data_IF_289117732402
#
_entry.id   IF_289117732402
#
_cell.length_a   1.000
_cell.length_b   1.000
_cell.length_c   1.000
_cell.angle_alpha   90.00
_cell.angle_beta   90.00
_cell.angle_gamma   90.00
#
_symmetry.space_group_name_H-M   'P 1'
#
loop_
_entity.id
_entity.type
_entity.pdbx_description
1 polymer ?
#
# COMPACT_ATOMS: atom_id res chain seq x y z
N UNK A 1 4.24 7.25 -18.13
CA UNK A 1 5.48 6.71 -18.09
C UNK A 1 6.94 6.54 -17.02
N UNK A 2 6.18 7.09 -16.23
CA UNK A 2 6.58 7.11 -14.45
C UNK A 2 6.66 5.94 -14.17
N UNK A 3 5.72 4.80 -14.37
CA UNK A 3 5.43 3.74 -13.84
C UNK A 3 5.89 2.60 -14.16
N UNK A 4 6.19 2.47 -15.18
CA UNK A 4 6.63 1.62 -16.43
C UNK A 4 8.60 1.82 -15.55
N UNK A 5 9.04 2.36 -15.30
CA UNK A 5 10.19 2.92 -14.21
C UNK A 5 10.58 2.31 -13.29
N UNK A 6 9.32 2.04 -12.59
CA UNK A 6 9.41 1.85 -10.96
C UNK A 6 8.53 0.68 -11.13
N UNK A 7 7.86 -0.18 -11.63
CA UNK A 7 7.16 -1.36 -12.02
C UNK A 7 8.40 -2.47 -12.45
N UNK A 8 9.37 -2.16 -13.45
CA UNK A 8 10.27 -3.03 -13.93
C UNK A 8 11.85 -2.56 -14.13
N UNK A 9 12.47 -2.44 -13.08
CA UNK A 9 13.93 -2.18 -13.21
C UNK A 9 14.43 -3.10 -13.79
N UNK A 10 14.51 -4.37 -13.91
CA UNK A 10 14.87 -5.37 -14.68
C UNK A 10 14.86 -4.95 -16.21
N UNK A 11 13.99 -4.68 -16.66
CA UNK A 11 13.73 -4.31 -17.76
C UNK A 11 14.29 -3.19 -18.54
N UNK A 12 14.67 -2.13 -17.53
CA UNK A 12 15.38 -0.94 -17.91
C UNK A 12 16.48 -1.12 -17.87
N UNK A 13 16.94 -1.97 -16.80
CA UNK A 13 18.87 -2.34 -17.21
C UNK A 13 18.94 -3.40 -18.04
N UNK A 14 18.45 -3.88 -18.49
CA UNK A 14 18.65 -4.96 -19.51
C UNK A 14 18.49 -4.49 -20.84
N UNK A 15 17.85 -3.68 -21.21
CA UNK A 15 17.96 -2.19 -22.29
C UNK A 15 18.92 -1.60 -21.98
N UNK A 16 19.33 -0.63 -21.26
CA UNK A 16 20.49 0.02 -20.60
C UNK A 16 21.48 -0.79 -20.86
N UNK A 17 21.70 -2.01 -20.70
CA UNK A 17 22.77 -3.16 -20.63
C UNK A 17 23.19 -3.44 -22.15
N UNK A 18 22.00 -3.62 -22.98
CA UNK A 18 22.10 -3.97 -24.46
C UNK A 18 23.02 -2.61 -25.24
N UNK A 19 22.33 -1.65 -24.90
CA UNK A 19 22.37 -0.34 -25.51
C UNK A 19 23.77 -0.30 -25.27
N UNK A 20 24.73 -0.28 -24.07
CA UNK A 20 25.86 0.01 -23.88
C UNK A 20 26.82 -0.90 -24.30
N UNK A 21 26.46 -2.54 -24.05
CA UNK A 21 27.52 -3.17 -24.67
C UNK A 21 27.13 -2.97 -26.61
N UNK A 22 26.31 -2.72 -27.32
CA UNK A 22 26.32 -1.96 -28.49
C UNK A 22 26.88 -0.95 -28.84
N UNK A 23 27.26 0.27 -27.77
CA UNK A 23 27.81 1.19 -27.92
C UNK A 23 29.66 1.24 -27.72
N UNK A 24 29.58 -0.24 -27.03
CA UNK A 24 31.41 -0.26 -26.59
C UNK A 24 32.22 -1.06 -27.52
N UNK A 25 30.54 -2.19 -28.16
CA UNK A 25 31.50 -2.90 -29.43
C UNK A 25 31.41 -2.41 -30.79
N UNK A 26 30.94 -1.13 -30.75
CA UNK A 26 30.75 0.00 -32.10
C UNK A 26 32.19 0.85 -31.77
N UNK A 27 32.63 1.09 -30.18
CA UNK A 27 33.55 1.61 -30.30
C UNK A 27 34.81 0.73 -30.34
N UNK A 28 35.15 -0.17 -30.15
CA UNK A 28 35.87 -1.35 -30.99
C UNK A 28 36.48 -1.46 -32.09
N UNK A 29 34.81 -1.48 -32.43
CA UNK A 29 34.66 -1.07 -34.65
C UNK A 29 35.69 0.15 -35.03
N UNK A 30 35.30 1.00 -34.49
CA UNK A 30 35.35 2.52 -35.24
C UNK A 30 36.10 3.11 -34.77
N UNK A 31 36.79 3.14 -33.15
CA UNK A 31 38.05 3.57 -32.62
C UNK A 31 37.51 5.22 -32.29
N UNK A 32 35.74 5.70 -32.42
CA UNK A 32 35.26 6.74 -31.79
C UNK A 32 34.80 6.68 -30.29
N UNK A 33 35.91 7.62 -29.93
CA UNK A 33 35.68 7.84 -28.26
C UNK A 33 34.53 8.02 -27.29
N UNK A 34 33.33 9.04 -28.48
CA UNK A 34 32.62 9.32 -28.44
C UNK A 34 31.25 8.39 -28.35
N UNK A 35 31.44 6.89 -28.86
CA UNK A 35 30.78 5.57 -28.52
C UNK A 35 31.22 5.33 -27.24
N UNK A 36 32.39 5.35 -26.83
CA UNK A 36 33.10 4.51 -25.33
C UNK A 36 32.22 5.80 -23.96
N UNK A 37 32.34 6.61 -24.00
CA UNK A 37 31.57 7.43 -23.68
C UNK A 37 30.70 7.23 -23.37
N UNK A 38 29.33 7.46 -24.34
CA UNK A 38 28.19 7.08 -24.20
C UNK A 38 27.60 5.99 -23.56
N UNK A 39 28.50 5.11 -23.75
CA UNK A 39 28.17 3.67 -23.47
C UNK A 39 28.96 3.62 -22.11
N UNK A 40 29.88 3.69 -21.78
CA UNK A 40 30.16 4.15 -20.33
C UNK A 40 28.81 4.89 -19.47
N UNK A 41 27.93 5.90 -19.94
CA UNK A 41 27.17 6.91 -19.32
C UNK A 41 26.12 5.91 -19.13
N UNK A 42 25.48 5.11 -20.14
CA UNK A 42 24.40 4.36 -20.33
C UNK A 42 24.80 3.17 -19.01
N UNK A 43 25.79 2.60 -18.92
CA UNK A 43 26.35 1.22 -18.20
C UNK A 43 26.32 1.78 -16.31
N UNK A 44 26.34 3.50 -16.09
CA UNK A 44 26.35 3.79 -15.08
C UNK A 44 25.10 4.64 -14.75
N UNK A 45 23.99 4.96 -16.04
CA UNK A 45 22.64 4.72 -15.27
C UNK A 45 22.07 3.45 -14.92
N UNK A 46 22.42 2.19 -15.28
CA UNK A 46 21.63 1.05 -14.35
C UNK A 46 21.99 0.92 -13.21
N UNK A 47 22.91 1.13 -12.34
CA UNK A 47 22.81 1.12 -10.72
C UNK A 47 22.00 2.24 -10.37
N UNK A 48 22.16 3.51 -10.76
CA UNK A 48 21.23 4.70 -10.67
C UNK A 48 19.72 4.28 -11.07
N UNK A 49 19.58 3.71 -12.01
CA UNK A 49 17.50 3.02 -12.11
C UNK A 49 17.73 2.06 -10.63
N UNK A 50 18.25 1.46 -10.24
CA UNK A 50 18.23 0.36 -9.08
C UNK A 50 17.92 1.71 -7.81
N UNK A 51 18.79 2.23 -7.75
CA UNK A 51 18.71 3.47 -6.68
C UNK A 51 17.57 4.07 -6.56
N UNK A 52 17.16 4.54 -7.64
CA UNK A 52 15.73 5.27 -7.57
C UNK A 52 14.73 4.21 -7.63
N UNK A 53 14.54 2.98 -8.11
CA UNK A 53 13.74 1.93 -7.86
C UNK A 53 13.36 1.42 -6.43
N UNK A 54 14.28 1.40 -5.71
CA UNK A 54 14.55 1.39 -4.11
C UNK A 54 14.06 2.30 -3.71
N UNK A 55 14.20 3.45 -3.45
CA UNK A 55 13.36 4.48 -3.24
C UNK A 55 12.57 5.45 -3.50
N UNK A 56 12.02 4.29 -4.21
CA UNK A 56 10.40 5.31 -4.90
C UNK A 56 9.28 4.16 -3.98
N UNK A 57 8.86 4.44 -3.27
CA UNK A 57 7.89 3.87 -2.96
C UNK A 57 5.97 3.58 -3.64
N UNK A 58 5.74 3.35 -4.63
CA UNK A 58 4.45 3.20 -5.19
C UNK A 58 3.68 3.16 -4.27
N UNK A 59 2.07 4.32 -4.85
CA UNK A 59 1.02 4.28 -3.74
C UNK A 59 0.27 3.48 -3.72
N UNK A 60 0.50 1.93 -4.52
CA UNK A 60 0.16 0.96 -3.82
C UNK A 60 1.01 -0.07 -2.70
N UNK A 61 2.32 0.48 -3.13
CA UNK A 61 2.88 -0.63 -1.60
C UNK A 61 2.72 0.70 -0.19
N UNK A 62 2.56 2.04 -0.67
CA UNK A 62 2.54 2.71 0.71
C UNK A 62 0.52 2.64 1.33
N UNK A 63 -0.01 2.06 0.73
CA UNK A 63 -1.36 1.85 0.83
C UNK A 63 -0.96 0.42 1.60
N UNK A 64 -0.28 -0.46 1.50
CA UNK A 64 -0.02 -1.85 1.62
C UNK A 64 0.97 -2.27 3.11
N UNK A 65 1.72 -1.11 2.85
CA UNK A 65 2.27 -0.75 4.28
C UNK A 65 0.91 -0.02 5.17
N UNK A 66 0.52 0.57 4.65
CA UNK A 66 -0.66 1.23 5.85
C UNK A 66 -1.59 0.39 6.39
N UNK A 67 -1.64 -0.70 5.77
CA UNK A 67 -2.41 -1.77 5.91
C UNK A 67 -2.20 -2.56 7.21
N UNK A 68 -0.64 -2.84 7.19
CA UNK A 68 0.59 -3.65 8.13
C UNK A 68 -0.12 -3.05 9.19
N UNK A 69 0.63 -1.54 9.22
CA UNK A 69 0.75 -0.42 10.47
C UNK A 69 -0.72 -0.64 11.22
N UNK A 70 -1.84 -0.41 10.79
CA UNK A 70 -3.21 -0.44 10.86
C UNK A 70 -3.17 -2.11 11.58
N UNK A 71 -2.84 -3.09 11.37
CA UNK A 71 -3.05 -4.15 11.81
C UNK A 71 -2.50 -4.22 12.69
N UNK A 72 -1.21 -3.95 13.11
CA UNK A 72 -0.22 -4.09 14.28
C UNK A 72 -0.69 -2.98 15.10
N UNK A 73 -1.02 -1.60 14.97
CA UNK A 73 -1.13 -0.76 15.62
C UNK A 73 -3.38 -1.90 16.89
N UNK A 74 -3.84 -2.72 15.92
CA UNK A 74 -5.01 -2.94 16.52
C UNK A 74 -4.43 -4.58 17.41
N UNK A 75 -3.87 -4.99 16.69
CA UNK A 75 -3.21 -6.63 17.39
C UNK A 75 -2.73 -6.01 18.99
N UNK A 76 -1.62 -4.79 18.92
CA UNK A 76 -1.54 -3.96 20.21
C UNK A 76 -2.41 -3.06 21.08
N UNK A 77 -3.60 -3.24 20.46
CA UNK A 77 -4.80 -2.45 21.19
C UNK A 77 -4.21 -0.97 21.15
N UNK A 78 -3.27 -0.62 20.22
CA UNK A 78 -2.99 1.20 20.21
C UNK A 78 -4.05 1.40 19.08
N UNK A 79 -5.25 2.08 20.26
CA UNK A 79 -6.17 2.52 19.26
C UNK A 79 -6.18 3.59 18.78
N UNK A 80 -4.85 4.75 19.73
CA UNK A 80 -4.80 5.95 19.02
C UNK A 80 -3.83 5.89 17.57
N UNK A 81 -3.03 4.71 17.46
CA UNK A 81 -2.37 4.97 16.44
C UNK A 81 -3.01 4.03 15.37
N UNK A 82 -3.56 3.51 15.94
CA UNK A 82 -4.97 2.51 14.71
C UNK A 82 -5.98 3.90 13.72
N UNK A 83 -6.38 5.05 14.90
CA UNK A 83 -8.07 5.76 14.72
C UNK A 83 -6.45 6.58 13.62
N UNK A 84 -5.35 7.40 14.28
CA UNK A 84 -4.90 8.28 13.40
C UNK A 84 -4.49 8.35 11.79
N UNK A 85 -4.87 7.11 11.24
CA UNK A 85 -4.63 6.74 9.71
C UNK A 85 -6.20 6.86 9.16
N UNK A 86 -7.25 7.16 9.93
CA UNK A 86 -8.73 7.88 9.67
C UNK A 86 -8.83 9.06 9.17
N UNK A 87 -8.99 9.71 8.00
CA UNK A 87 -9.16 10.89 7.64
C UNK A 87 -10.16 11.41 7.68
N UNK A 88 -11.44 10.59 7.82
CA UNK A 88 -12.45 10.88 7.71
C UNK A 88 -13.15 11.12 9.29
N UNK A 89 -13.83 12.34 9.65
CA UNK A 89 -14.35 12.57 11.02
C UNK A 89 -15.28 11.42 11.50
N UNK A 90 -16.31 11.26 10.86
CA UNK A 90 -17.35 10.49 10.66
C UNK A 90 -16.91 8.85 10.92
N UNK A 91 -15.82 8.40 9.91
CA UNK A 91 -15.16 7.35 10.18
C UNK A 91 -14.64 6.91 11.39
N UNK A 92 -13.75 7.84 11.99
CA UNK A 92 -12.66 7.57 12.93
C UNK A 92 -13.88 7.70 14.02
N UNK A 93 -15.07 8.59 14.11
CA UNK A 93 -16.15 8.14 15.22
C UNK A 93 -16.38 7.06 15.83
N UNK A 94 -16.86 5.97 14.58
CA UNK A 94 -17.07 4.77 14.55
C UNK A 94 -16.41 4.33 14.89
N UNK A 95 -14.79 4.40 14.33
CA UNK A 95 -14.14 3.04 14.98
C UNK A 95 -13.53 3.67 16.24
N UNK A 96 -13.35 4.71 16.58
CA UNK A 96 -12.85 5.05 18.09
C UNK A 96 -14.49 4.71 19.17
N UNK A 97 -15.70 3.99 18.71
CA UNK A 97 -16.46 3.49 19.43
C UNK A 97 -16.41 2.34 19.38
N UNK A 98 -16.26 1.39 18.71
CA UNK A 98 -16.14 0.08 18.60
C UNK A 98 -14.79 -0.91 18.73
N UNK A 99 -13.85 0.06 18.64
CA UNK A 99 -12.63 -0.53 18.91
C UNK A 99 -12.19 -0.99 20.45
N UNK A 100 -12.72 -0.06 21.00
CA UNK A 100 -12.42 0.05 22.62
C UNK A 100 -13.45 -1.04 23.46
N UNK A 101 -14.30 -1.35 22.45
CA UNK A 101 -15.00 -2.78 23.49
C UNK A 101 -14.76 -4.04 22.83
N UNK A 102 -13.70 -4.16 22.04
CA UNK A 102 -12.57 -5.65 22.20
C UNK A 102 -11.56 -5.03 22.41
N UNK A 103 -11.00 -6.40 22.90
CA UNK A 103 -9.44 -6.96 23.20
C UNK A 103 -9.11 -7.68 22.23
N UNK A 104 -7.84 -7.20 21.32
CA UNK A 104 -7.56 -8.21 19.92
C UNK A 104 -6.06 -8.85 20.80
N UNK A 105 -6.22 -10.01 20.62
CA UNK A 105 -4.89 -10.98 20.88
C UNK A 105 -4.16 -11.25 19.60
N UNK A 106 -5.03 -11.10 18.44
CA UNK A 106 -4.12 -11.28 17.20
C UNK A 106 -4.56 -10.59 15.81
N UNK A 107 -4.19 -9.81 15.07
CA UNK A 107 -4.52 -8.81 14.00
C UNK A 107 -4.15 -9.41 12.28
N UNK A 108 -4.17 -10.69 12.11
CA UNK A 108 -3.42 -10.86 10.90
C UNK A 108 -4.25 -10.22 9.07
N UNK A 109 -3.02 -10.10 8.37
CA UNK A 109 -3.64 -9.83 7.59
C UNK A 109 -3.76 -10.50 6.52
N UNK A 110 -4.81 -11.34 6.18
CA UNK A 110 -4.44 -12.76 5.49
C UNK A 110 -4.27 -12.46 4.34
N UNK A 111 -5.22 -11.72 2.90
CA UNK A 111 -4.67 -11.92 1.46
C UNK A 111 -5.34 -10.46 1.19
N UNK A 112 -4.56 -9.42 0.82
CA UNK A 112 -4.86 -8.39 -0.03
C UNK A 112 -5.12 -8.83 -1.56
N UNK A 113 -6.70 -9.23 -1.88
CA UNK A 113 -7.14 -9.41 -2.87
C UNK A 113 -7.13 -8.53 -4.58
N UNK A 114 -7.36 -6.96 -3.90
CA UNK A 114 -7.06 -5.67 -4.99
C UNK A 114 -7.13 -5.18 -4.19
N UNK A 115 -6.34 -3.91 -4.97
CA UNK A 115 -5.86 -2.34 -4.52
C UNK A 115 -6.04 -1.63 -6.30
N UNK A 116 -7.16 -0.72 -5.99
CA UNK A 116 -7.41 -0.30 -7.27
C UNK A 116 -7.27 1.36 -7.13
N UNK A 117 -6.26 1.68 -7.36
CA UNK A 117 -6.15 3.16 -7.58
C UNK A 117 -7.45 4.20 -8.19
N UNK A 118 -7.90 4.91 -8.28
CA UNK A 118 -8.81 5.52 -8.94
C UNK A 118 -8.28 7.03 -9.28
N UNK A 119 -7.49 7.05 -10.16
CA UNK A 119 -6.56 8.67 -10.65
C UNK A 119 -8.03 9.65 -11.18
N UNK A 120 -8.81 9.25 -11.47
CA UNK A 120 -9.74 10.44 -11.83
C UNK A 120 -10.19 10.69 -11.01
N UNK A 121 -10.65 10.42 -9.80
CA UNK A 121 -10.99 11.03 -8.81
C UNK A 121 -10.51 12.21 -8.16
N UNK A 122 -11.08 12.82 -7.35
CA UNK A 122 -11.18 14.31 -6.52
C UNK A 122 -11.46 14.59 -5.19
N UNK A 123 -10.54 14.15 -4.04
CA UNK A 123 -9.56 13.43 -4.24
C UNK A 123 -9.03 12.08 -5.17
N UNK A 124 -7.89 12.03 -5.07
CA UNK A 124 -7.60 10.45 -5.98
C UNK A 124 -8.01 9.55 -4.62
N UNK A 125 -8.68 8.28 -5.13
CA UNK A 125 -8.78 7.38 -4.31
C UNK A 125 -8.61 6.23 -4.52
N UNK A 126 -8.67 5.31 -3.36
CA UNK A 126 -8.05 4.05 -3.37
C UNK A 126 -8.85 3.13 -2.50
N UNK A 127 -8.99 1.35 -3.41
CA UNK A 127 -10.17 0.70 -2.92
C UNK A 127 -9.46 -0.28 -2.70
N UNK A 128 -9.94 -1.18 -1.75
CA UNK A 128 -8.54 -2.12 -1.31
C UNK A 128 -9.94 -3.30 -0.54
N UNK A 129 -9.84 -4.26 -1.34
CA UNK A 129 -10.37 -5.64 -0.62
C UNK A 129 -9.51 -6.53 -0.42
N UNK A 130 -9.63 -6.89 1.04
CA UNK A 130 -8.57 -8.03 1.71
C UNK A 130 -9.14 -8.53 2.50
N UNK A 131 -8.54 -9.98 2.73
CA UNK A 131 -9.22 -10.50 3.64
C UNK A 131 -8.43 -10.98 5.08
N UNK A 132 -9.41 -10.57 6.33
CA UNK A 132 -8.41 -10.49 7.82
C UNK A 132 -8.83 -11.51 8.70
N UNK A 133 -7.83 -12.03 9.86
CA UNK A 133 -8.23 -13.01 10.63
C UNK A 133 -7.54 -11.98 12.02
N UNK A 134 -9.09 -12.13 12.80
CA UNK A 134 -8.68 -11.32 14.33
C UNK A 134 -9.17 -12.06 15.35
N UNK A 135 -8.19 -12.22 16.33
CA UNK A 135 -8.63 -13.24 17.44
C UNK A 135 -9.12 -12.03 18.50
N UNK A 136 -10.54 -12.12 19.14
CA UNK A 136 -10.84 -10.93 19.77
C UNK A 136 -11.54 -11.78 21.33
N UNK A 137 -11.70 -10.56 22.55
CA UNK A 137 -11.94 -11.46 23.43
C UNK A 137 -12.95 -9.77 23.54
N UNK A 138 -14.40 -10.23 24.03
CA UNK A 138 -15.22 -8.53 24.65
C UNK A 138 -14.60 -8.60 25.96
N UNK A 139 -14.62 -6.91 26.22
CA UNK A 139 -14.24 -6.69 27.45
C UNK A 139 -15.12 -6.92 28.32
N UNK A 140 -16.62 -7.24 28.08
CA UNK A 140 -17.87 -7.36 28.39
C UNK A 140 -17.83 -9.12 28.94
N UNK A 141 -16.70 -9.79 28.45
CA UNK A 141 -17.06 -11.43 28.95
C UNK A 141 -17.83 -12.14 28.45
N UNK A 142 -18.49 -11.69 27.59
CA UNK A 142 -19.27 -12.70 27.05
C UNK A 142 -18.47 -13.54 25.99
N UNK A 143 -17.59 -12.77 25.45
CA UNK A 143 -16.79 -13.60 24.20
C UNK A 143 -15.58 -13.31 24.68
N UNK A 144 -14.80 -14.98 24.67
CA UNK A 144 -13.42 -15.08 24.75
C UNK A 144 -12.61 -16.04 23.53
N UNK A 145 -11.76 -15.12 23.33
CA UNK A 145 -10.40 -15.80 22.55
C UNK A 145 -10.88 -16.30 21.02
N UNK A 146 -11.77 -15.41 20.87
CA UNK A 146 -12.80 -16.30 19.54
C UNK A 146 -11.75 -15.62 18.17
N UNK A 147 -11.39 -16.70 17.05
CA UNK A 147 -11.22 -16.55 16.07
C UNK A 147 -12.04 -16.25 15.02
N UNK A 148 -11.76 -15.14 14.41
CA UNK A 148 -13.20 -14.64 13.56
C UNK A 148 -12.35 -13.97 12.17
N UNK A 149 -12.65 -15.10 10.74
CA UNK A 149 -11.55 -14.62 9.85
C UNK A 149 -12.69 -13.64 9.04
N UNK A 150 -12.57 -12.20 8.21
CA UNK A 150 -13.53 -11.41 7.66
C UNK A 150 -13.13 -11.17 6.20
N UNK A 151 -14.02 -10.62 5.94
CA UNK A 151 -13.42 -9.92 4.67
C UNK A 151 -13.56 -8.35 4.55
N UNK A 152 -12.64 -7.78 4.36
CA UNK A 152 -13.02 -6.12 4.75
C UNK A 152 -12.71 -5.14 3.31
N UNK A 153 -13.38 -4.41 3.31
CA UNK A 153 -13.15 -3.35 2.37
C UNK A 153 -13.04 -2.18 2.80
N UNK A 154 -11.69 -1.41 2.31
CA UNK A 154 -11.15 -0.04 2.67
C UNK A 154 -11.71 0.71 1.87
N UNK A 155 -11.79 1.86 2.00
CA UNK A 155 -11.49 3.16 1.26
C UNK A 155 -10.63 4.17 1.77
N UNK A 156 -9.53 4.63 0.76
CA UNK A 156 -8.86 5.46 0.87
C UNK A 156 -8.69 6.63 -0.04
N UNK A 157 -8.44 7.94 0.68
CA UNK A 157 -8.02 9.00 -0.09
C UNK A 157 -7.03 9.74 0.04
N UNK A 158 -6.07 9.92 -1.18
CA UNK A 158 -4.90 10.47 -1.15
C UNK A 158 -5.34 12.31 -0.89
N UNK A 159 -5.19 13.00 0.40
CA UNK A 159 -5.38 14.35 0.68
C UNK A 159 -4.18 15.34 0.98
N UNK A 160 -2.98 14.38 1.53
CA UNK A 160 -2.00 15.03 1.77
C UNK A 160 -0.54 14.90 0.99
N UNK A 161 0.27 15.27 0.77
CA UNK A 161 1.82 15.41 -0.06
C UNK A 161 2.75 13.36 0.55
N UNK A 162 3.32 12.98 -0.59
CA UNK A 162 3.76 12.11 -0.11
C UNK A 162 5.18 12.32 0.41
N UNK A 163 5.44 13.54 1.06
CA UNK A 163 6.09 13.76 2.31
C UNK A 163 5.30 14.01 3.50
N UNK A 164 4.11 13.74 3.32
CA UNK A 164 3.22 13.68 4.63
C UNK A 164 3.55 12.42 5.63
N UNK A 165 3.19 12.08 7.05
CA UNK A 165 3.05 10.89 7.11
C UNK A 165 1.72 10.35 6.63
N UNK A 166 2.18 8.30 6.41
CA UNK A 166 1.54 8.27 5.71
C UNK A 166 1.30 8.33 4.09
N UNK A 167 2.55 8.97 3.38
CA UNK A 167 2.17 9.19 2.41
C UNK A 167 0.85 10.14 1.22
N UNK A 168 0.53 10.96 2.48
CA UNK A 168 -0.72 11.38 1.73
C UNK A 168 -2.08 10.62 1.73
N UNK A 169 -1.94 9.64 1.97
CA UNK A 169 -2.56 8.45 1.99
C UNK A 169 -3.95 8.32 3.58
N UNK A 170 -5.37 8.41 3.64
CA UNK A 170 -5.69 8.08 4.65
C UNK A 170 -7.17 7.37 4.82
N UNK A 171 -7.50 6.28 5.21
CA UNK A 171 -8.52 5.69 5.56
C UNK A 171 -10.15 6.36 5.48
N UNK A 172 -10.81 6.84 4.90
CA UNK A 172 -12.03 7.68 5.21
C UNK A 172 -13.65 6.64 4.91
N UNK A 173 -13.21 5.46 4.81
CA UNK A 173 -14.54 4.72 4.73
C UNK A 173 -14.45 2.88 5.21
N UNK A 174 -14.47 2.16 5.79
CA UNK A 174 -14.57 0.43 6.07
C UNK A 174 -15.59 0.01 5.97
N UNK A 175 -15.89 -1.18 5.48
CA UNK A 175 -17.02 -2.30 5.37
C UNK A 175 -16.03 -3.49 5.81
N UNK A 176 -16.93 -4.34 7.13
CA UNK A 176 -16.69 -5.84 7.22
C UNK A 176 -17.67 -6.56 6.24
N UNK A 177 -17.36 -7.01 6.26
CA UNK A 177 -18.45 -8.61 5.62
C UNK A 177 -17.70 -10.20 6.21
N UNK A 178 -18.76 -10.88 6.71
CA UNK A 178 -18.75 -12.51 6.84
C UNK A 178 -17.80 -12.86 5.53
N UNK A 179 -17.45 -14.27 5.71
CA UNK A 179 -16.34 -14.78 4.37
C UNK A 179 -17.36 -15.15 3.89
N UNK A 180 -18.60 -15.37 4.09
CA UNK A 180 -19.52 -15.89 3.45
C UNK A 180 -21.07 -15.01 3.94
N UNK A 181 -22.01 -14.13 3.15
CA UNK A 181 -22.86 -13.28 3.40
C UNK A 181 -22.90 -12.12 3.35
N UNK A 182 -23.95 -11.39 3.79
CA UNK A 182 -23.60 -9.68 3.25
C UNK A 182 -23.45 -9.20 4.86
N UNK A 183 -23.13 -7.79 4.19
CA UNK A 183 -22.30 -6.78 5.03
C UNK A 183 -23.30 -7.02 6.64
N UNK A 184 -22.45 -7.23 7.84
CA UNK A 184 -23.03 -6.98 9.02
C UNK A 184 -23.72 -5.33 9.35
N UNK A 185 -24.31 -4.96 10.48
CA UNK A 185 -24.33 -3.97 11.01
C UNK A 185 -23.58 -2.99 11.43
N UNK A 186 -22.26 -3.46 11.70
CA UNK A 186 -21.01 -2.94 11.97
C UNK A 186 -20.45 -2.13 10.40
N UNK A 187 -21.07 -1.96 9.50
CA UNK A 187 -20.18 -1.62 7.79
C UNK A 187 -20.74 -0.01 7.98
N UNK A 188 -19.84 0.59 7.57
CA UNK A 188 -20.37 1.93 7.36
C UNK A 188 -20.83 2.11 5.76
N UNK A 189 -21.77 2.42 5.66
CA UNK A 189 -22.66 2.83 4.71
C UNK A 189 -21.94 3.65 3.77
N UNK A 190 -22.45 3.34 2.54
CA UNK A 190 -21.78 4.31 1.40
C UNK A 190 -22.67 6.03 1.56
N UNK A 191 -21.73 6.83 1.79
CA UNK A 191 -22.98 8.35 1.69
C UNK A 191 -23.17 8.06 0.32
N UNK A 192 -24.08 8.38 -0.47
CA UNK A 192 -24.78 8.30 -1.10
C UNK A 192 -24.95 9.99 -2.19
#
# INVERSE_FOLDING_TARGET
>A
MSELLAESPLVVSITLGVLAAALIYGWLQTGKKSLAIIGLVLALGIPLAWVIAENWVTDRERIEQLIHEVADAVETNDHDRALSIIGDEATRRQAAGELPQWEFSQADVGSIRSIRIIEDAVPIQADVEMTVKVTVSSKRGSIQNISVPRRLNLTFEKRGSDASDHGGWSVTGYRHFPIVGNADSFSTRPVQ
#
